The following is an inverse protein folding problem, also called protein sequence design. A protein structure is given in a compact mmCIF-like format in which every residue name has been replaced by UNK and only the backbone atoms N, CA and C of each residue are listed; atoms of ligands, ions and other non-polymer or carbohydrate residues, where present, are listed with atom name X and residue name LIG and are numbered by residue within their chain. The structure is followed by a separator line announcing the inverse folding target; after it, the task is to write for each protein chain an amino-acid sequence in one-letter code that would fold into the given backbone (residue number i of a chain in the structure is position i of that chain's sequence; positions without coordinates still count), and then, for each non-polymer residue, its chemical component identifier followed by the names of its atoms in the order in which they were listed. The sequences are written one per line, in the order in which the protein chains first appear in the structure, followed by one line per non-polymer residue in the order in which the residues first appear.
data_IF_433938217576
#
_entry.id   IF_433938217576
#
_cell.length_a   1.000
_cell.length_b   1.000
_cell.length_c   1.000
_cell.angle_alpha   90.00
_cell.angle_beta   90.00
_cell.angle_gamma   90.00
#
_symmetry.space_group_name_H-M   'P 1'
#
loop_
_entity.id
_entity.type
_entity.pdbx_description
1 polymer ?
#
# COMPACT_ATOMS: atom_id res chain seq x y z
N UNK A 1 18.56 14.15 5.56
CA UNK A 1 18.97 12.68 5.64
C UNK A 1 18.02 12.40 5.30
N UNK A 2 18.29 11.58 4.19
CA UNK A 2 17.25 10.47 3.70
C UNK A 2 17.08 9.46 4.75
N UNK A 3 15.89 8.74 5.24
CA UNK A 3 15.70 7.49 5.94
C UNK A 3 14.97 6.29 5.39
N UNK A 4 15.64 5.23 5.59
CA UNK A 4 14.88 4.24 5.00
C UNK A 4 14.17 3.41 6.10
N UNK A 5 13.17 2.76 5.82
CA UNK A 5 12.19 1.88 6.70
C UNK A 5 12.05 1.04 6.00
N UNK A 6 11.45 -0.36 6.54
CA UNK A 6 11.27 -1.23 6.22
C UNK A 6 10.07 -2.16 7.34
N UNK A 7 8.93 -2.07 6.96
CA UNK A 7 7.95 -2.71 7.26
C UNK A 7 7.11 -4.21 6.73
N UNK A 8 7.46 -4.92 8.16
CA UNK A 8 6.67 -6.49 7.79
C UNK A 8 5.41 -6.50 8.49
N UNK A 9 3.89 -6.89 7.95
CA UNK A 9 2.91 -7.43 8.59
C UNK A 9 2.40 -8.90 7.66
N UNK A 10 1.04 -9.33 8.44
CA UNK A 10 0.61 -9.98 7.74
C UNK A 10 -0.62 -9.42 7.84
N UNK A 11 -1.37 -10.08 6.58
CA UNK A 11 -2.92 -9.27 6.79
C UNK A 11 -3.66 -10.53 6.08
N UNK A 12 -5.11 -11.04 6.44
CA UNK A 12 -5.92 -11.24 6.35
C UNK A 12 -7.56 -10.64 5.74
N UNK A 13 -8.15 -11.10 4.26
CA UNK A 13 -9.29 -10.54 4.11
C UNK A 13 -10.10 -11.33 4.03
N UNK A 14 -11.38 -11.14 4.38
CA UNK A 14 -12.28 -12.57 4.65
C UNK A 14 -12.36 -13.20 3.45
N UNK A 15 -13.37 -14.17 3.30
CA UNK A 15 -13.51 -15.33 1.97
C UNK A 15 -14.55 -14.61 1.20
N UNK A 16 -15.64 -13.83 1.34
CA UNK A 16 -16.29 -13.17 0.66
C UNK A 16 -15.65 -11.67 0.65
N UNK A 17 -14.76 -10.94 0.94
CA UNK A 17 -14.36 -9.87 1.07
C UNK A 17 -14.91 -9.21 -0.43
N UNK A 18 -15.54 -7.93 -0.61
CA UNK A 18 -16.22 -7.49 -1.26
C UNK A 18 -15.64 -6.28 -1.82
N UNK A 19 -15.30 -6.03 -2.93
CA UNK A 19 -14.41 -4.88 -3.63
C UNK A 19 -14.80 -4.22 -4.93
N UNK A 20 -15.38 -3.09 -4.95
CA UNK A 20 -15.61 -2.23 -6.43
C UNK A 20 -14.78 -1.27 -7.31
N UNK A 21 -15.10 -0.95 -8.40
CA UNK A 21 -13.73 -0.24 -8.99
C UNK A 21 -12.94 1.09 -8.09
N UNK A 22 -14.11 1.28 -6.77
CA UNK A 22 -13.70 2.34 -6.23
C UNK A 22 -12.25 1.94 -5.23
N UNK A 23 -11.86 2.59 -4.42
CA UNK A 23 -10.44 2.37 -3.76
C UNK A 23 -11.27 1.54 -2.34
N UNK A 24 -10.50 0.46 -1.75
CA UNK A 24 -10.44 0.18 -0.72
C UNK A 24 -9.25 -0.02 0.09
N UNK A 25 -8.47 1.30 1.01
CA UNK A 25 -7.22 0.89 0.95
C UNK A 25 -6.77 0.01 2.61
N UNK A 26 -5.90 -0.90 1.92
CA UNK A 26 -5.62 -1.50 3.05
C UNK A 26 -4.77 -1.75 3.66
N UNK A 27 -3.56 -0.58 3.12
CA UNK A 27 -2.07 -0.37 3.44
C UNK A 27 -1.79 1.18 2.73
N UNK A 28 -1.00 2.03 3.69
CA UNK A 28 -1.06 3.22 2.93
C UNK A 28 0.47 4.01 3.44
N UNK A 29 1.26 4.26 2.84
CA UNK A 29 2.51 5.61 3.46
C UNK A 29 1.77 7.12 2.93
N UNK A 30 1.70 7.86 3.62
CA UNK A 30 0.61 9.14 3.60
C UNK A 30 1.42 9.94 4.73
N UNK A 31 2.00 11.19 3.65
CA UNK A 31 2.55 12.21 4.12
C UNK A 31 1.93 12.82 5.03
N UNK A 32 2.61 13.51 6.06
CA UNK A 32 1.74 14.89 6.87
C UNK A 32 2.80 16.25 6.13
N UNK A 33 2.00 16.97 5.82
CA UNK A 33 2.38 18.54 5.65
C UNK A 33 2.57 19.07 7.02
N UNK A 34 3.53 20.31 7.06
CA UNK A 34 3.18 21.57 7.77
C UNK A 34 1.85 22.23 8.52
N UNK A 35 1.74 21.93 9.27
CA UNK A 35 0.39 22.21 10.27
C UNK A 35 -0.07 21.05 10.33
N UNK A 36 0.02 19.72 10.33
CA UNK A 36 -0.31 18.66 10.80
C UNK A 36 -1.59 18.43 9.86
N UNK A 37 -1.82 18.90 8.57
CA UNK A 37 -3.07 18.74 7.58
C UNK A 37 -2.19 17.58 6.60
N UNK A 38 -2.71 16.57 6.43
CA UNK A 38 -2.38 15.33 5.59
C UNK A 38 -2.62 16.17 4.33
N UNK A 39 -1.82 15.43 4.14
CA UNK A 39 -1.57 15.60 2.20
C UNK A 39 -2.67 14.72 1.70
N UNK A 40 -3.69 15.15 0.51
CA UNK A 40 -4.90 14.87 0.34
C UNK A 40 -4.68 13.30 -0.19
N UNK A 41 -3.47 12.65 -1.17
CA UNK A 41 -3.57 11.20 -1.45
C UNK A 41 -2.29 11.07 -0.27
N UNK A 42 -2.35 10.02 -0.27
CA UNK A 42 -1.56 8.66 -0.26
C UNK A 42 -0.50 8.43 -0.74
N UNK A 43 0.93 8.67 -0.62
CA UNK A 43 2.24 8.30 -1.08
C UNK A 43 2.00 7.42 -1.91
N UNK A 44 1.58 5.69 -1.22
CA UNK A 44 1.77 4.66 -1.55
C UNK A 44 0.92 3.87 -0.85
N UNK A 45 -0.37 3.11 -1.85
CA UNK A 45 -1.29 2.14 -1.45
C UNK A 45 -1.09 0.79 -1.60
N UNK A 46 -1.60 -0.30 -0.90
CA UNK A 46 -1.92 -1.16 -1.16
C UNK A 46 -3.64 -0.86 -0.95
N UNK A 47 -4.55 -1.44 -2.28
CA UNK A 47 -5.52 -1.24 -2.47
C UNK A 47 -6.34 -2.26 -3.27
N UNK A 48 -7.34 -2.70 -2.37
CA UNK A 48 -8.62 -3.58 -3.33
C UNK A 48 -9.40 -2.69 -3.77
N UNK A 49 -9.36 -3.07 -4.95
CA UNK A 49 -10.23 -2.95 -5.98
C UNK A 49 -10.92 -3.86 -7.28
N UNK A 50 -11.96 -2.80 -8.27
CA UNK A 50 -11.63 -3.91 -9.57
C UNK A 50 -11.19 -3.42 -10.74
N UNK A 51 -10.46 -3.67 -11.52
CA UNK A 51 -10.00 -3.61 -12.82
C UNK A 51 -10.23 -4.20 -14.04
N UNK A 52 -11.08 -3.53 -15.15
CA UNK A 52 -11.91 -4.33 -15.67
C UNK A 52 -12.78 -5.58 -15.53
N UNK A 53 -13.71 -4.89 -14.49
CA UNK A 53 -14.34 -6.38 -13.81
C UNK A 53 -13.27 -7.49 -13.07
N UNK A 54 -12.19 -7.48 -12.84
CA UNK A 54 -11.63 -8.39 -12.01
C UNK A 54 -11.29 -7.75 -10.88
N UNK A 55 -11.40 -8.48 -10.04
CA UNK A 55 -10.87 -7.96 -8.53
C UNK A 55 -9.86 -7.68 -8.51
N UNK A 56 -8.95 -7.49 -7.43
CA UNK A 56 -7.41 -7.46 -7.08
C UNK A 56 -6.74 -6.67 -6.05
N UNK A 57 -5.60 -6.66 -5.58
CA UNK A 57 -4.90 -5.91 -4.81
C UNK A 57 -3.87 -4.84 -5.92
N UNK A 58 -4.08 -3.66 -6.24
CA UNK A 58 -3.48 -2.51 -6.47
C UNK A 58 -2.50 -1.98 -5.46
N UNK A 59 -0.77 -1.61 -6.16
CA UNK A 59 -0.29 -0.92 -5.73
C UNK A 59 -0.10 0.30 -6.61
N UNK A 60 -0.14 1.54 -5.75
CA UNK A 60 -0.63 2.83 -6.56
C UNK A 60 0.07 3.99 -5.70
N UNK A 61 1.48 4.50 -6.57
CA UNK A 61 1.99 5.36 -5.94
C UNK A 61 1.35 6.87 -6.37
N UNK A 62 1.56 8.25 -5.51
CA UNK A 62 0.72 9.69 -6.19
C UNK A 62 2.23 10.13 -5.72
N UNK A 63 2.68 11.42 -6.96
CA UNK A 63 3.34 12.31 -6.63
C UNK A 63 3.03 13.78 -6.30
N UNK A 64 3.59 14.35 -6.03
CA UNK A 64 3.79 16.16 -5.47
C UNK A 64 2.21 16.77 -6.43
N UNK A 65 2.58 16.30 -7.73
CA UNK A 65 1.48 16.93 -8.82
C UNK A 65 0.45 16.15 -8.83
N UNK A 66 -0.05 15.33 -7.98
CA UNK A 66 -1.36 14.68 -7.67
C UNK A 66 -1.52 13.40 -9.26
N UNK A 67 -0.24 13.48 -9.60
CA UNK A 67 -0.47 12.25 -10.52
C UNK A 67 -0.21 10.72 -9.99
N UNK A 68 -1.29 9.97 -10.39
CA UNK A 68 -1.76 8.60 -10.03
C UNK A 68 -1.28 7.45 -10.82
N UNK A 69 0.24 7.13 -10.50
CA UNK A 69 0.73 5.76 -11.00
C UNK A 69 0.19 4.35 -10.57
N UNK A 70 -0.52 3.51 -11.52
CA UNK A 70 -0.81 2.48 -10.63
C UNK A 70 0.61 1.34 -11.03
N UNK A 71 1.48 0.83 -10.16
CA UNK A 71 2.66 0.22 -10.40
C UNK A 71 2.40 -1.64 -10.41
N UNK A 72 1.21 -1.71 -9.88
CA UNK A 72 0.45 -2.87 -10.52
C UNK A 72 -0.79 -3.53 -9.52
N UNK A 73 -1.65 -3.88 -10.60
CA UNK A 73 -2.70 -4.74 -10.63
C UNK A 73 -2.60 -6.01 -10.15
N UNK A 74 -2.98 -7.14 -9.07
CA UNK A 74 -2.94 -8.62 -9.79
C UNK A 74 -3.24 -9.18 -10.69
N UNK A 75 -4.60 -8.54 -11.08
CA UNK A 75 -5.09 -9.21 -12.23
C UNK A 75 -4.26 -8.81 -13.35
N UNK A 76 -3.38 -8.62 -13.59
CA UNK A 76 -2.35 -8.61 -14.75
C UNK A 76 -1.27 -9.19 -14.61
N UNK A 77 -1.41 -10.01 -13.65
CA UNK A 77 -0.13 -11.58 -13.18
C UNK A 77 -1.26 -12.57 -13.30
N UNK A 78 -2.37 -12.77 -13.57
CA UNK A 78 -3.57 -13.73 -13.44
C UNK A 78 -3.42 -14.13 -11.82
N UNK A 79 -3.38 -13.31 -10.80
CA UNK A 79 -3.23 -13.57 -9.64
C UNK A 79 -4.64 -13.79 -9.57
N UNK A 80 -5.47 -14.56 -9.45
CA UNK A 80 -6.54 -14.72 -8.45
C UNK A 80 -7.24 -14.60 -7.41
N UNK A 81 -8.34 -13.71 -7.12
CA UNK A 81 -8.56 -12.94 -6.03
C UNK A 81 -8.96 -13.97 -5.00
N UNK A 82 -10.06 -14.66 -5.32
CA UNK A 82 -11.07 -15.31 -4.85
C UNK A 82 -10.17 -16.60 -4.19
N UNK A 83 -8.76 -17.59 -4.66
CA UNK A 83 -8.49 -18.62 -4.12
C UNK A 83 -7.30 -18.01 -4.02
N UNK A 84 -6.38 -17.32 -4.43
CA UNK A 84 -5.42 -16.77 -4.07
C UNK A 84 -4.92 -15.44 -2.47
N UNK A 85 -5.98 -14.96 -2.94
CA UNK A 85 -6.11 -13.71 -1.95
C UNK A 85 -7.09 -13.92 -0.53
N UNK A 86 -8.41 -13.88 -1.00
CA UNK A 86 -9.61 -14.02 -0.27
C UNK A 86 -9.40 -15.38 0.76
N UNK A 87 -9.37 -14.88 2.46
CA UNK A 87 -8.98 -15.48 3.17
C UNK A 87 -7.87 -16.58 3.28
N UNK A 88 -6.43 -16.02 2.53
CA UNK A 88 -5.22 -16.33 2.57
C UNK A 88 -4.69 -15.28 3.73
N UNK A 89 -3.81 -15.79 4.47
CA UNK A 89 -2.79 -14.98 5.19
C UNK A 89 -1.60 -14.69 4.14
N UNK A 90 -1.13 -13.22 4.03
CA UNK A 90 -0.79 -12.93 2.98
C UNK A 90 0.46 -12.22 3.91
N UNK A 91 2.03 -12.08 4.00
CA UNK A 91 2.91 -11.35 4.77
C UNK A 91 3.31 -10.29 3.42
N UNK A 92 3.14 -8.88 3.86
CA UNK A 92 3.57 -8.30 3.00
C UNK A 92 5.18 -7.23 3.48
N UNK A 93 6.21 -7.69 2.86
CA UNK A 93 7.39 -6.85 2.91
C UNK A 93 7.39 -5.34 2.38
N UNK A 94 7.54 -4.03 2.78
CA UNK A 94 7.71 -2.82 1.90
C UNK A 94 9.10 -2.50 2.87
N UNK A 95 10.29 -2.43 1.93
CA UNK A 95 11.24 -1.26 2.22
C UNK A 95 11.38 0.23 1.32
N UNK A 96 11.29 1.22 2.10
CA UNK A 96 11.07 2.82 1.79
C UNK A 96 11.92 3.88 1.87
N UNK A 97 13.00 4.29 0.69
CA UNK A 97 13.81 5.17 1.29
C UNK A 97 13.10 6.28 0.95
N UNK A 98 12.57 7.39 2.03
CA UNK A 98 12.08 8.12 1.86
C UNK A 98 12.71 9.78 1.96
N UNK A 99 12.60 9.97 0.43
CA UNK A 99 13.05 11.23 -0.15
C UNK A 99 12.95 11.60 -1.44
N UNK A 100 12.62 12.74 -2.14
CA UNK A 100 12.15 13.09 -3.54
C UNK A 100 12.79 12.10 -4.78
N UNK A 101 13.85 11.81 -4.44
CA UNK A 101 14.60 10.91 -5.50
C UNK A 101 14.60 9.37 -4.27
N UNK A 102 13.37 8.86 -4.09
CA UNK A 102 13.41 7.76 -3.33
C UNK A 102 13.28 6.29 -4.10
N UNK A 103 12.77 5.46 -3.30
CA UNK A 103 13.04 3.99 -3.63
C UNK A 103 11.85 3.25 -2.91
N UNK A 104 11.10 2.34 -3.46
CA UNK A 104 10.17 1.65 -2.59
C UNK A 104 10.37 -0.10 -3.53
N UNK A 105 10.73 -0.98 -2.56
CA UNK A 105 10.34 -2.06 -3.16
C UNK A 105 9.24 -3.05 -1.70
N UNK A 106 8.61 -3.49 -2.57
CA UNK A 106 7.49 -4.47 -1.69
C UNK A 106 7.20 -5.51 -2.54
N UNK A 107 6.86 -6.30 -1.47
CA UNK A 107 6.52 -8.33 -1.44
C UNK A 107 5.17 -8.54 -1.09
N UNK A 108 4.23 -9.22 -1.46
CA UNK A 108 3.36 -9.72 -0.72
C UNK A 108 3.29 -11.47 -1.02
N UNK A 109 3.63 -12.16 0.03
CA UNK A 109 4.07 -13.52 -0.12
C UNK A 109 2.72 -14.21 0.80
N UNK A 110 2.72 -15.36 0.05
CA UNK A 110 1.42 -16.26 1.07
C UNK A 110 2.19 -16.72 1.77
N UNK A 111 1.30 -17.09 3.17
CA UNK A 111 2.26 -17.18 4.53
C UNK A 111 2.57 -18.92 4.56
N UNK A 112 3.57 -19.15 4.57
CA UNK A 112 4.77 -20.63 4.29
C UNK A 112 5.38 -20.58 2.98
N UNK A 113 4.62 -19.92 2.28
CA UNK A 113 5.29 -19.51 0.91
C UNK A 113 6.85 -18.77 0.47
N UNK A 114 7.45 -19.31 -0.50
CA UNK A 114 9.18 -18.69 -0.32
C UNK A 114 9.02 -17.88 -1.91
N UNK A 115 7.51 -18.24 -2.22
CA UNK A 115 7.19 -17.28 -3.64
C UNK A 115 6.13 -15.85 -3.58
N UNK A 116 6.60 -15.17 -3.85
CA UNK A 116 5.62 -14.34 -3.97
C UNK A 116 4.57 -13.98 -5.03
N UNK A 117 3.71 -13.73 -4.29
CA UNK A 117 2.02 -13.45 -5.85
C UNK A 117 2.99 -12.69 -6.48
N UNK A 118 3.65 -11.18 -6.32
CA UNK A 118 3.86 -10.21 -6.80
C UNK A 118 5.15 -9.53 -5.74
N UNK A 119 5.52 -9.06 -6.62
CA UNK A 119 7.39 -8.23 -6.11
C UNK A 119 7.28 -6.26 -6.77
N UNK A 120 7.05 -5.17 -6.00
CA UNK A 120 7.36 -3.71 -6.64
C UNK A 120 8.36 -3.41 -6.27
N UNK A 121 9.42 -3.16 -7.56
CA UNK A 121 10.63 -2.40 -7.09
C UNK A 121 10.33 -1.23 -8.17
N UNK A 122 10.41 0.33 -7.28
CA UNK A 122 10.61 1.32 -8.22
C UNK A 122 11.78 2.35 -7.45
N UNK A 123 12.84 2.77 -8.24
CA UNK A 123 13.85 3.64 -8.57
C UNK A 123 13.46 5.51 -8.68
N UNK A 124 13.85 6.12 -8.27
CA UNK A 124 14.17 7.32 -8.63
C UNK A 124 12.20 7.74 -8.30
N UNK A 125 11.22 7.85 -7.72
CA UNK A 125 10.11 7.63 -7.21
C UNK A 125 10.23 8.58 -6.02
N UNK A 126 9.24 9.91 -6.35
CA UNK A 126 8.60 10.68 -5.23
C UNK A 126 8.00 10.22 -3.69
N UNK A 127 8.86 10.24 -2.49
CA UNK A 127 8.46 9.39 -1.09
C UNK A 127 8.57 10.56 -0.24
N UNK A 128 9.16 11.27 -0.64
CA UNK A 128 8.94 12.49 0.14
C UNK A 128 8.31 14.09 -0.34
N UNK A 129 7.65 14.71 0.49
CA UNK A 129 7.01 15.73 0.00
C UNK A 129 7.50 16.29 0.89
N UNK A 130 8.77 17.63 -0.29
CA UNK A 130 9.63 18.47 0.18
C UNK A 130 8.24 20.24 0.18
N UNK A 131 7.24 20.12 1.83
CA UNK A 131 7.21 21.57 1.61
C UNK A 131 7.82 22.69 1.15
N UNK A 132 7.45 24.02 0.46
CA UNK A 132 8.53 25.01 0.09
C UNK A 132 9.16 25.30 1.34
N UNK A 133 9.13 24.92 2.50
CA UNK A 133 10.14 25.06 3.91
C UNK A 133 9.86 23.54 4.21
N UNK A 134 11.11 22.92 4.09
CA UNK A 134 11.29 21.65 4.83
C UNK A 134 11.77 21.61 6.13
N UNK A 135 10.48 22.09 6.96
CA UNK A 135 10.06 22.36 8.54
C UNK A 135 10.25 20.96 9.15
N UNK A 136 11.12 20.61 10.04
CA UNK A 136 11.42 19.42 11.20
C UNK A 136 10.69 18.44 10.88
N UNK A 137 9.27 18.81 10.96
CA UNK A 137 7.94 18.39 11.70
C UNK A 137 7.25 17.61 10.33
N UNK A 138 8.08 17.54 9.19
CA UNK A 138 7.40 16.65 8.22
C UNK A 138 7.78 14.96 8.33
N UNK A 139 7.19 14.32 8.20
CA UNK A 139 7.35 12.17 8.09
C UNK A 139 6.00 12.07 7.50
N UNK A 140 6.64 10.68 7.32
CA UNK A 140 5.47 9.51 6.23
C UNK A 140 5.14 8.43 7.29
N UNK A 141 3.74 8.64 7.52
CA UNK A 141 3.05 7.72 8.37
C UNK A 141 2.63 6.50 7.58
N UNK A 142 3.22 4.80 8.47
CA UNK A 142 2.49 4.12 7.50
C UNK A 142 1.05 3.79 8.21
N UNK A 143 -0.10 3.67 7.72
CA UNK A 143 -1.38 3.29 8.38
C UNK A 143 -1.91 1.70 7.78
N UNK A 144 -2.74 0.54 8.39
CA UNK A 144 -2.89 -0.40 8.03
C UNK A 144 -4.69 -0.44 8.47
N UNK A 145 -5.70 -0.76 7.67
CA UNK A 145 -6.33 -0.69 8.30
C UNK A 145 -7.85 -0.72 6.77
N UNK A 146 -8.91 -0.62 7.05
CA UNK A 146 -10.09 -0.63 5.86
C UNK A 146 -10.51 1.05 6.21
N UNK A 147 -9.86 1.86 4.57
CA UNK A 147 -10.11 2.79 4.69
C UNK A 147 -11.00 3.10 2.96
N UNK A 148 -12.17 2.99 2.91
CA UNK A 148 -13.28 1.99 1.67
C UNK A 148 -14.06 3.59 1.05
N UNK A 149 -14.13 3.65 0.14
CA UNK A 149 -15.23 4.42 -0.68
C UNK A 149 -16.38 3.87 -0.81
N UNK A 150 -17.09 4.49 -0.56
CA UNK A 150 -18.82 4.54 -0.53
C UNK A 150 -19.75 4.46 -1.53
N UNK A 151 -18.80 5.29 -2.68
CA UNK A 151 -19.89 5.80 -3.67
C UNK A 151 -20.42 4.97 -4.51
N UNK A 152 -19.76 3.36 -4.80
CA UNK A 152 -20.43 1.99 -5.26
C UNK A 152 -20.76 1.20 -3.86
N UNK A 153 -21.59 1.55 -3.01
CA UNK A 153 -22.45 1.20 -1.83
C UNK A 153 -23.07 -0.88 -2.46
N UNK A 154 -23.84 -0.41 -3.36
CA UNK A 154 -24.52 -1.31 -4.10
C UNK A 154 -23.66 -2.74 -4.07
N UNK A 155 -22.64 -2.56 -4.66
CA UNK A 155 -21.45 -3.65 -5.21
C UNK A 155 -20.60 -3.72 -4.00
N UNK A 156 -20.85 -3.06 -2.07
CA UNK A 156 -19.85 -3.92 -1.52
C UNK A 156 -21.03 -5.04 -0.73
N UNK A 157 -20.53 -5.76 0.03
CA UNK A 157 -20.87 -6.48 1.27
C UNK A 157 -22.21 -5.23 2.09
N UNK A 158 -23.02 -6.14 1.89
CA UNK A 158 -24.41 -5.52 3.13
C UNK A 158 -24.32 -5.23 3.95
N UNK A 159 -23.78 -6.64 4.77
CA UNK A 159 -23.28 -6.80 6.03
C UNK A 159 -22.25 -6.33 6.25
N UNK A 160 -20.70 -7.21 7.11
CA UNK A 160 -19.15 -6.71 7.68
C UNK A 160 -18.50 -7.51 6.43
N UNK A 161 -17.25 -6.80 6.68
CA UNK A 161 -16.45 -7.12 5.98
C UNK A 161 -15.04 -6.95 6.86
N UNK A 162 -14.34 -7.94 7.60
CA UNK A 162 -13.42 -8.05 8.22
C UNK A 162 -11.92 -8.11 7.62
N UNK A 163 -11.01 -7.46 7.46
CA UNK A 163 -9.59 -7.71 7.78
C UNK A 163 -8.60 -7.60 9.44
N UNK A 164 -8.18 -8.92 9.18
CA UNK A 164 -7.06 -8.98 10.10
C UNK A 164 -5.87 -9.05 9.98
N UNK A 165 -4.78 -8.23 10.80
CA UNK A 165 -3.66 -8.21 11.09
C UNK A 165 -2.88 -8.42 12.25
N UNK A 166 -1.51 -8.84 12.09
CA UNK A 166 -0.29 -9.40 12.59
C UNK A 166 1.09 -9.48 12.44
N UNK A 167 1.86 -9.61 13.43
CA UNK A 167 3.02 -9.42 13.50
C UNK A 167 3.78 -8.70 12.51
N UNK A 168 3.59 -7.50 13.24
CA UNK A 168 4.08 -5.80 13.02
C UNK A 168 5.31 -5.74 13.25
N UNK A 169 6.31 -5.28 11.93
CA UNK A 169 7.50 -4.80 12.72
C UNK A 169 7.66 -3.84 11.45
N UNK A 170 8.22 -2.67 12.69
CA UNK A 170 9.02 -1.80 11.19
C UNK A 170 10.40 -1.26 12.21
N UNK A 171 11.37 -0.87 11.15
CA UNK A 171 12.75 -0.52 11.43
C UNK A 171 13.05 0.50 10.53
N UNK A 172 13.87 1.52 11.41
CA UNK A 172 14.84 2.55 10.58
C UNK A 172 16.22 1.10 10.23
N UNK A 173 16.49 1.31 9.30
CA UNK A 173 17.40 0.53 8.43
C UNK A 173 18.60 1.97 7.72
N UNK A 174 20.05 1.50 8.24
CA UNK A 174 21.01 2.34 6.65
C UNK A 174 20.90 1.41 5.43
N UNK A 175 21.41 2.84 4.82
CA UNK A 175 21.59 2.39 3.67
C UNK A 175 22.70 1.17 3.29
N UNK A 176 22.12 -0.15 2.87
CA UNK A 176 23.66 -1.34 2.68
C UNK A 176 24.52 -0.10 1.54
N UNK A 177 25.56 -0.13 2.49
CA UNK A 177 26.43 0.39 1.54
C UNK A 177 27.33 -0.62 0.93
N UNK A 178 27.13 -0.78 -0.60
CA UNK A 178 27.95 -1.74 -1.49
C UNK A 178 29.13 -0.85 -1.94
#
# INVERSE_FOLDING_TARGET
MDKTFEYRWKFRIDEDFAVTSHFTHLFQLKAVSDFGDPVSQPLVTITGNTKSGVSGLEVRHVDSQDAKTMLLHTSQLGIDWATQIQGQWLEVFVRAKFSEQGSLEMSVTPLGSETPLFTVNEQNIELWRSGSNGSTDNFVRPKWGIYRSLNDKAGLNAGEDEVWFADFEIKEVQKIEQ
#
